data_IF_792602359561
#
_entry.id   IF_792602359561
#
_cell.length_a   1.000
_cell.length_b   1.000
_cell.length_c   1.000
_cell.angle_alpha   90.00
_cell.angle_beta   90.00
_cell.angle_gamma   90.00
#
_symmetry.space_group_name_H-M   'P 1'
#
loop_
_entity.id
_entity.type
_entity.pdbx_description
1 polymer ?
#
# COMPACT_ATOMS: atom_id res chain seq x y z
N UNK A 1 7.46 -7.79 -9.85
CA UNK A 1 7.15 -9.48 -10.39
C UNK A 1 6.96 -9.63 -11.70
N UNK A 2 6.03 -9.02 -12.10
CA UNK A 2 5.17 -9.25 -14.14
C UNK A 2 6.54 -9.64 -14.75
N UNK A 3 7.36 -8.76 -14.97
CA UNK A 3 8.47 -8.28 -15.62
C UNK A 3 9.94 -9.69 -15.41
N UNK A 4 9.59 -10.69 -14.24
CA UNK A 4 10.28 -11.49 -14.19
C UNK A 4 9.90 -12.64 -14.10
N UNK A 5 8.05 -12.91 -14.39
CA UNK A 5 7.95 -13.41 -14.58
C UNK A 5 8.01 -14.05 -15.99
N UNK A 6 7.47 -13.04 -16.77
CA UNK A 6 7.79 -12.71 -18.21
C UNK A 6 8.79 -13.03 -19.14
N UNK A 7 9.82 -12.82 -18.14
CA UNK A 7 11.70 -12.81 -18.98
C UNK A 7 11.70 -14.55 -18.19
N UNK A 8 10.99 -15.05 -17.63
CA UNK A 8 11.07 -16.95 -17.24
C UNK A 8 10.08 -17.38 -17.91
N UNK A 9 9.21 -16.66 -18.70
CA UNK A 9 8.51 -17.40 -19.70
C UNK A 9 7.76 -18.64 -18.96
N UNK A 10 6.99 -18.47 -17.61
CA UNK A 10 6.64 -19.38 -16.95
C UNK A 10 5.08 -19.16 -17.58
N UNK A 11 4.47 -21.14 -17.37
CA UNK A 11 2.89 -20.39 -17.99
C UNK A 11 2.29 -20.37 -16.60
N UNK A 12 1.23 -20.02 -16.78
CA UNK A 12 -0.40 -19.44 -15.18
C UNK A 12 -0.54 -19.89 -14.53
N UNK A 13 -0.28 -21.35 -14.52
CA UNK A 13 -0.13 -21.99 -13.81
C UNK A 13 1.26 -21.96 -12.49
N UNK A 14 2.77 -21.97 -13.46
CA UNK A 14 3.61 -21.79 -12.61
C UNK A 14 4.06 -20.19 -12.31
N UNK A 15 3.59 -19.36 -13.22
CA UNK A 15 3.45 -17.99 -12.61
C UNK A 15 2.84 -17.99 -11.32
N UNK A 16 1.49 -18.06 -11.35
CA UNK A 16 0.79 -17.97 -10.04
C UNK A 16 1.00 -18.82 -8.89
N UNK A 17 1.96 -20.30 -8.76
CA UNK A 17 2.57 -20.63 -7.88
C UNK A 17 4.00 -20.01 -7.88
N UNK A 18 4.54 -19.70 -8.40
CA UNK A 18 5.94 -18.65 -8.36
C UNK A 18 5.18 -17.03 -7.13
N UNK A 19 4.49 -16.50 -7.72
CA UNK A 19 4.12 -15.55 -6.87
C UNK A 19 3.66 -16.19 -5.89
N UNK A 20 2.80 -16.85 -5.68
CA UNK A 20 2.34 -17.17 -4.23
C UNK A 20 3.37 -17.80 -3.15
N UNK A 21 4.06 -18.24 -3.63
CA UNK A 21 5.48 -18.69 -2.86
C UNK A 21 6.51 -17.36 -2.77
N UNK A 22 6.74 -16.66 -3.45
CA UNK A 22 7.58 -15.51 -3.37
C UNK A 22 7.22 -14.30 -2.42
N UNK A 23 5.23 -14.17 -2.75
CA UNK A 23 4.99 -12.87 -1.84
C UNK A 23 4.47 -13.65 -0.41
N UNK A 24 4.18 -14.58 -0.14
CA UNK A 24 3.56 -15.51 1.01
C UNK A 24 4.72 -15.85 1.78
N UNK A 25 5.65 -16.00 1.55
CA UNK A 25 7.28 -16.25 1.82
C UNK A 25 7.59 -15.13 2.42
N UNK A 26 7.85 -14.03 1.88
CA UNK A 26 7.65 -12.24 2.81
C UNK A 26 6.60 -11.98 3.74
N UNK A 27 5.55 -11.95 3.25
CA UNK A 27 4.15 -12.22 4.53
C UNK A 27 4.99 -12.66 5.61
N UNK A 28 5.22 -13.89 5.69
CA UNK A 28 5.35 -14.86 6.92
C UNK A 28 6.93 -14.72 7.20
N UNK A 29 7.99 -14.11 6.54
CA UNK A 29 9.78 -14.00 7.39
C UNK A 29 10.49 -14.21 8.33
N UNK A 30 9.31 -13.22 9.24
CA UNK A 30 9.95 -13.24 10.31
C UNK A 30 9.53 -14.43 11.39
N UNK A 31 8.40 -15.15 10.95
CA UNK A 31 7.84 -16.44 11.22
C UNK A 31 8.49 -17.39 11.06
N UNK A 32 8.92 -17.61 10.02
CA UNK A 32 10.09 -18.78 9.09
C UNK A 32 11.56 -18.66 10.04
N UNK A 33 12.15 -17.90 10.23
CA UNK A 33 13.05 -17.10 10.71
C UNK A 33 12.79 -17.92 12.36
N UNK A 34 12.04 -17.22 12.93
CA UNK A 34 11.66 -17.96 14.17
C UNK A 34 11.74 -19.46 14.70
N UNK A 35 10.94 -19.81 13.34
CA UNK A 35 11.00 -21.53 13.48
C UNK A 35 12.70 -21.81 13.08
N UNK A 36 13.14 -21.73 12.09
CA UNK A 36 14.46 -21.92 11.75
C UNK A 36 15.60 -21.92 13.00
N UNK A 37 15.44 -20.32 13.38
CA UNK A 37 16.20 -20.12 14.81
C UNK A 37 15.95 -21.07 15.81
N UNK A 38 14.66 -21.68 15.95
CA UNK A 38 14.68 -22.85 17.09
C UNK A 38 14.71 -24.46 16.72
N UNK A 39 15.07 -24.92 15.63
CA UNK A 39 15.88 -25.89 15.00
C UNK A 39 16.98 -25.92 14.07
N UNK A 40 17.48 -24.70 14.17
CA UNK A 40 19.20 -24.90 13.89
C UNK A 40 20.13 -24.64 14.81
N UNK A 41 21.43 -25.01 14.30
CA UNK A 41 22.19 -25.58 15.05
C UNK A 41 22.97 -24.20 15.19
N UNK A 42 22.89 -23.01 14.47
CA UNK A 42 23.41 -22.22 14.25
C UNK A 42 22.33 -20.84 14.65
N UNK A 43 22.41 -19.40 14.77
CA UNK A 43 21.48 -18.56 14.46
C UNK A 43 21.28 -18.09 12.94
N UNK A 44 20.00 -17.59 12.68
CA UNK A 44 19.50 -17.50 11.33
C UNK A 44 20.63 -16.65 10.86
N UNK A 45 20.87 -15.64 11.35
CA UNK A 45 21.74 -14.73 11.23
C UNK A 45 23.15 -15.11 10.06
N UNK A 46 23.71 -16.11 10.78
CA UNK A 46 24.40 -16.79 10.19
C UNK A 46 24.79 -17.53 8.83
N UNK A 47 23.31 -18.40 8.35
CA UNK A 47 22.72 -18.89 7.34
C UNK A 47 23.30 -17.57 6.15
N UNK A 48 23.76 -18.39 4.77
CA UNK A 48 24.03 -17.44 3.76
C UNK A 48 22.53 -17.38 3.25
N UNK A 49 22.57 -15.76 2.77
CA UNK A 49 21.33 -15.48 2.22
C UNK A 49 20.52 -15.41 1.37
N UNK A 50 21.31 -16.56 0.29
CA UNK A 50 20.42 -17.61 -0.68
C UNK A 50 19.99 -18.93 -0.29
N UNK A 51 20.89 -19.30 0.48
CA UNK A 51 20.50 -20.53 1.29
C UNK A 51 19.40 -20.05 2.24
N UNK A 52 19.24 -19.19 3.15
CA UNK A 52 17.50 -18.76 3.72
C UNK A 52 17.15 -18.10 2.72
N UNK A 53 16.84 -17.89 2.10
CA UNK A 53 15.53 -17.33 1.40
C UNK A 53 15.02 -18.62 0.53
N UNK A 54 16.08 -19.79 0.11
CA UNK A 54 15.43 -21.01 -0.15
C UNK A 54 14.65 -21.94 1.14
N UNK A 55 15.34 -21.56 2.21
CA UNK A 55 14.60 -22.48 3.58
C UNK A 55 13.52 -21.69 3.61
N UNK A 56 13.35 -20.80 4.05
CA UNK A 56 11.73 -19.74 3.66
C UNK A 56 10.99 -20.45 2.56
N UNK A 57 11.56 -20.23 1.52
CA UNK A 57 10.45 -21.03 0.42
C UNK A 57 10.13 -22.47 1.01
N UNK A 58 10.71 -23.17 1.68
CA UNK A 58 10.69 -24.53 1.91
C UNK A 58 9.81 -24.47 2.90
N UNK A 59 9.42 -23.52 3.86
CA UNK A 59 9.37 -23.23 5.57
C UNK A 59 7.84 -22.85 5.12
N UNK A 60 7.55 -22.37 3.62
CA UNK A 60 6.25 -21.78 3.18
C UNK A 60 5.79 -23.05 2.72
N UNK A 61 6.30 -23.54 1.63
CA UNK A 61 5.54 -24.79 1.37
C UNK A 61 5.23 -26.20 2.08
N UNK A 62 5.99 -25.93 3.38
CA UNK A 62 5.64 -27.27 4.05
C UNK A 62 4.52 -26.65 5.24
N UNK A 63 4.45 -25.77 5.89
CA UNK A 63 3.88 -24.96 6.81
C UNK A 63 2.19 -24.34 6.27
N UNK A 64 2.34 -24.03 5.36
CA UNK A 64 1.18 -22.80 4.19
C UNK A 64 0.56 -23.20 3.06
N UNK A 65 1.39 -24.38 2.26
CA UNK A 65 0.27 -24.68 1.19
C UNK A 65 0.47 -25.97 1.06
N UNK A 66 -0.54 -26.60 0.30
CA UNK A 66 -0.96 -27.84 0.18
C UNK A 66 -0.09 -28.74 -1.10
N UNK A 67 1.43 -28.44 -0.51
CA UNK A 67 2.02 -29.32 -1.15
C UNK A 67 2.43 -30.72 -0.51
N UNK A 68 2.48 -31.90 -1.24
CA UNK A 68 2.91 -33.57 0.02
C UNK A 68 4.46 -32.57 -0.21
N UNK A 69 4.63 -32.94 1.56
CA UNK A 69 5.42 -32.53 2.55
C UNK A 69 6.87 -33.27 1.54
N UNK A 70 7.38 -34.47 1.52
CA UNK A 70 8.31 -35.06 0.48
C UNK A 70 8.24 -34.13 -0.58
N UNK A 71 7.58 -33.91 -1.71
CA UNK A 71 7.88 -32.92 -2.34
C UNK A 71 8.25 -31.55 -2.48
N UNK A 72 7.79 -30.96 -1.27
CA UNK A 72 8.49 -29.34 -0.95
C UNK A 72 9.53 -29.27 -0.57
N UNK A 73 10.10 -30.89 0.37
CA UNK A 73 11.54 -30.93 0.81
C UNK A 73 12.38 -31.40 -0.36
N UNK A 74 11.92 -31.92 -1.34
CA UNK A 74 13.04 -32.03 -2.36
C UNK A 74 13.20 -31.16 -3.26
N UNK A 75 11.78 -30.94 -3.99
CA UNK A 75 12.37 -29.34 -4.62
C UNK A 75 12.72 -28.26 -4.08
N UNK A 76 12.98 -27.92 -2.73
CA UNK A 76 13.67 -27.04 -2.10
C UNK A 76 15.01 -27.33 -1.87
N UNK A 77 15.59 -28.56 -1.63
CA UNK A 77 16.80 -29.13 -1.11
C UNK A 77 17.78 -29.18 -3.14
N UNK A 78 16.55 -29.35 -4.08
CA UNK A 78 17.30 -29.32 -4.99
C UNK A 78 17.51 -27.47 -5.70
N UNK A 79 16.63 -27.23 -5.21
CA UNK A 79 16.89 -25.47 -5.41
C UNK A 79 18.14 -24.95 -4.43
N UNK A 80 18.72 -25.36 -3.60
CA UNK A 80 19.42 -25.34 -2.57
C UNK A 80 21.17 -25.96 -3.07
N UNK A 81 20.50 -26.94 -3.74
CA UNK A 81 21.95 -27.91 -4.51
C UNK A 81 22.23 -26.45 -5.54
N UNK A 82 21.70 -26.26 -6.50
CA UNK A 82 21.66 -25.48 -7.36
C UNK A 82 21.83 -23.95 -7.55
N UNK A 83 21.31 -23.86 -5.89
CA UNK A 83 21.90 -21.81 -5.79
C UNK A 83 23.08 -22.03 -4.94
N UNK A 84 23.50 -22.92 -4.03
CA UNK A 84 24.32 -22.33 -3.24
C UNK A 84 25.44 -23.90 -2.75
N UNK A 85 25.25 -24.96 -3.87
CA UNK A 85 26.23 -26.39 -4.16
C UNK A 85 25.85 -27.53 -3.20
N UNK A 86 26.28 -28.52 -3.05
CA UNK A 86 26.33 -29.55 -2.45
C UNK A 86 26.37 -29.87 -1.04
N UNK A 87 27.51 -28.96 -0.60
CA UNK A 87 27.60 -28.57 0.41
C UNK A 87 26.36 -28.65 2.10
N UNK A 88 25.73 -27.59 1.08
CA UNK A 88 24.36 -27.21 1.87
C UNK A 88 23.08 -27.85 1.45
N UNK A 89 23.12 -29.25 1.30
CA UNK A 89 21.93 -30.29 0.78
C UNK A 89 21.35 -30.65 2.57
N UNK A 90 22.46 -31.01 2.71
CA UNK A 90 22.38 -32.20 3.97
C UNK A 90 21.95 -31.29 5.32
N UNK A 91 22.51 -30.10 5.25
CA UNK A 91 22.26 -29.14 6.21
C UNK A 91 20.57 -28.93 6.53
N UNK A 92 20.18 -28.19 4.57
CA UNK A 92 19.15 -28.10 4.80
C UNK A 92 17.91 -28.61 4.52
N UNK A 93 18.12 -29.90 4.27
CA UNK A 93 17.38 -30.84 4.57
C UNK A 93 16.95 -31.47 5.85
N UNK A 94 18.06 -31.98 6.77
CA UNK A 94 17.89 -31.87 7.82
C UNK A 94 16.91 -30.74 8.66
N UNK A 95 17.10 -29.32 8.59
CA UNK A 95 16.44 -28.33 9.17
C UNK A 95 15.11 -28.41 8.44
N UNK A 96 14.80 -28.82 7.39
CA UNK A 96 12.89 -28.53 6.78
C UNK A 96 12.63 -30.03 7.30
N UNK A 97 13.16 -31.12 7.20
CA UNK A 97 12.65 -31.97 8.31
C UNK A 97 12.14 -31.51 9.47
N UNK A 98 13.21 -31.12 10.28
CA UNK A 98 12.20 -30.78 11.88
C UNK A 98 11.01 -29.73 11.80
N UNK A 99 11.59 -29.10 10.88
CA UNK A 99 10.32 -28.06 10.39
C UNK A 99 8.78 -28.65 9.96
N UNK A 100 8.73 -30.01 8.91
CA UNK A 100 7.95 -30.60 9.08
C UNK A 100 6.78 -31.28 9.89
N UNK A 101 8.15 -31.56 11.17
CA UNK A 101 7.34 -32.48 12.69
C UNK A 101 6.21 -31.58 13.07
N UNK A 102 5.82 -30.38 12.98
CA UNK A 102 5.02 -29.69 13.59
C UNK A 102 3.74 -28.84 12.14
N UNK A 103 2.69 -29.24 12.63
CA UNK A 103 1.85 -28.01 11.99
C UNK A 103 2.43 -26.30 12.11
N UNK A 104 2.03 -25.27 11.42
CA UNK A 104 2.04 -23.83 11.46
C UNK A 104 1.70 -23.56 13.28
N UNK A 105 0.03 -24.01 13.76
CA UNK A 105 0.08 -23.05 14.42
C UNK A 105 0.74 -23.65 16.08
N UNK A 106 1.04 -25.42 16.06
CA UNK A 106 2.33 -25.89 16.89
C UNK A 106 3.53 -25.09 16.63
N UNK A 107 3.92 -24.85 15.74
CA UNK A 107 4.89 -23.88 15.86
C UNK A 107 4.86 -22.47 16.13
N UNK A 108 4.03 -21.46 15.75
CA UNK A 108 3.50 -20.45 16.50
C UNK A 108 3.11 -20.37 18.11
N UNK A 109 2.59 -21.82 18.65
CA UNK A 109 2.83 -22.17 20.48
C UNK A 109 4.25 -21.87 20.16
N UNK A 110 4.86 -22.53 19.77
CA UNK A 110 6.46 -22.72 20.26
C UNK A 110 7.82 -21.62 19.99
N UNK A 111 7.39 -20.41 19.26
CA UNK A 111 7.84 -19.55 19.37
C UNK A 111 7.12 -18.06 19.87
N UNK A 112 6.06 -18.21 19.64
CA UNK A 112 5.42 -17.23 20.93
C UNK A 112 5.55 -17.52 22.54
N UNK A 113 5.96 -18.90 23.06
CA UNK A 113 5.99 -19.41 24.47
C UNK A 113 7.66 -18.29 24.60
N UNK A 114 8.43 -18.18 23.73
CA UNK A 114 9.82 -17.44 23.79
C UNK A 114 9.52 -15.55 24.09
N UNK A 115 8.54 -15.21 23.56
CA UNK A 115 8.21 -13.96 23.60
C UNK A 115 8.11 -13.70 24.96
N UNK A 116 8.98 -12.24 25.41
CA UNK A 116 9.20 -11.21 26.80
C UNK A 116 8.11 -10.44 26.44
N UNK A 117 7.29 -9.67 25.16
CA UNK A 117 6.32 -9.10 25.68
C UNK A 117 4.98 -9.09 24.85
N UNK A 118 3.92 -8.71 24.84
CA UNK A 118 3.11 -8.96 23.85
C UNK A 118 2.57 -8.19 22.73
N UNK A 119 3.68 -7.13 22.15
CA UNK A 119 4.25 -7.04 20.51
C UNK A 119 5.04 -7.82 20.19
N UNK A 120 6.13 -8.50 20.81
CA UNK A 120 6.95 -9.11 20.13
C UNK A 120 6.08 -10.57 19.97
N UNK A 121 4.74 -10.89 20.66
CA UNK A 121 4.19 -12.43 20.41
C UNK A 121 3.55 -11.76 19.17
N UNK A 122 2.99 -10.80 18.99
CA UNK A 122 2.07 -10.69 17.99
C UNK A 122 2.99 -10.26 16.64
N UNK A 123 4.04 -9.80 16.84
CA UNK A 123 5.26 -10.01 15.53
C UNK A 123 5.49 -11.47 15.36
N UNK A 124 6.09 -12.06 16.41
CA UNK A 124 5.54 -13.48 15.90
C UNK A 124 5.10 -14.31 15.41
N UNK A 125 3.63 -13.76 16.14
CA UNK A 125 2.62 -14.61 15.35
C UNK A 125 2.16 -14.13 14.03
N UNK A 126 2.47 -12.98 13.70
CA UNK A 126 1.43 -12.36 12.37
C UNK A 126 2.67 -11.88 11.79
N UNK A 127 3.74 -12.23 11.89
CA UNK A 127 4.97 -11.68 11.05
C UNK A 127 4.86 -10.41 10.69
N UNK A 128 5.40 -10.01 11.86
CA UNK A 128 5.57 -8.28 11.47
C UNK A 128 6.13 -7.65 12.62
N UNK A 129 7.53 -6.93 11.73
CA UNK A 129 8.56 -6.36 12.76
C UNK A 129 7.96 -5.78 14.13
N UNK A 130 8.11 -5.54 15.13
CA UNK A 130 7.68 -4.92 16.26
C UNK A 130 7.55 -3.51 16.24
N UNK A 131 8.21 -2.85 15.50
CA UNK A 131 7.67 -1.50 15.64
C UNK A 131 6.52 -1.26 14.37
N UNK A 132 6.67 -1.94 13.33
CA UNK A 132 5.18 -2.02 12.96
C UNK A 132 3.92 -2.28 13.78
N UNK A 133 3.89 -3.65 14.42
CA UNK A 133 3.02 -3.48 15.34
C UNK A 133 2.45 -2.88 16.36
N UNK A 134 3.93 -1.79 17.03
CA UNK A 134 3.32 -0.75 17.54
C UNK A 134 2.83 0.42 16.83
N UNK A 135 3.48 0.81 15.65
CA UNK A 135 2.43 1.65 14.86
C UNK A 135 1.38 1.63 14.55
N UNK A 136 0.52 0.41 14.15
CA UNK A 136 -0.51 0.08 14.15
C UNK A 136 -0.91 0.15 15.27
N UNK A 137 -1.06 -0.54 16.60
CA UNK A 137 -1.70 0.08 17.82
C UNK A 137 -2.05 1.12 17.85
N UNK A 138 -0.51 1.84 18.09
CA UNK A 138 -1.06 3.43 18.14
C UNK A 138 -1.71 3.94 17.54
N UNK A 139 -2.14 3.90 16.18
CA UNK A 139 -3.09 3.60 14.96
C UNK A 139 -4.49 3.58 15.48
N UNK A 140 -4.72 2.25 15.86
CA UNK A 140 -6.02 2.00 16.28
C UNK A 140 -5.88 2.89 17.70
N UNK A 141 -5.79 2.98 18.50
CA UNK A 141 -5.87 3.42 19.65
C UNK A 141 -6.72 5.28 19.67
N UNK A 142 -5.92 5.82 18.42
CA UNK A 142 -6.36 6.96 18.01
C UNK A 142 -7.79 6.90 17.97
N UNK A 143 -8.32 6.14 17.19
CA UNK A 143 -9.63 5.96 17.20
C UNK A 143 -10.69 4.73 18.22
N UNK A 144 -9.96 4.53 19.01
CA UNK A 144 -10.64 3.91 20.21
C UNK A 144 -10.58 2.39 19.66
N UNK A 145 -10.00 1.94 18.84
CA UNK A 145 -9.91 0.58 18.43
C UNK A 145 -8.52 -1.03 18.70
N UNK A 146 -8.70 -0.40 20.14
CA UNK A 146 -7.15 -1.24 20.58
C UNK A 146 -7.31 -2.58 20.62
N UNK A 147 -8.58 -3.37 20.33
CA UNK A 147 -8.52 -4.71 21.08
C UNK A 147 -8.72 -5.27 19.31
N UNK A 148 -8.57 -4.36 18.74
CA UNK A 148 -8.64 -4.79 17.06
C UNK A 148 -7.62 -5.34 16.40
N UNK A 149 -6.33 -5.32 16.95
CA UNK A 149 -4.70 -5.27 16.54
C UNK A 149 -4.90 -6.42 15.78
N UNK A 150 -5.04 -7.73 16.16
CA UNK A 150 -4.81 -8.76 15.96
C UNK A 150 -5.47 -9.02 14.52
N UNK A 151 -6.78 -8.63 14.09
CA UNK A 151 -7.69 -8.50 12.84
C UNK A 151 -6.66 -7.96 12.29
N UNK A 152 -6.87 -6.27 12.17
CA UNK A 152 -5.56 -6.15 11.33
C UNK A 152 -4.21 -6.51 11.27
N UNK A 153 -3.41 -7.22 11.54
CA UNK A 153 -2.17 -7.69 11.60
C UNK A 153 -2.50 -8.89 10.90
N UNK A 154 -3.96 -9.88 10.74
CA UNK A 154 -3.83 -11.02 10.26
C UNK A 154 -4.35 -11.18 9.13
N UNK A 155 -5.05 -9.41 8.89
CA UNK A 155 -5.85 -8.91 7.26
C UNK A 155 -4.54 -8.78 6.54
N UNK A 156 -3.57 -8.22 6.96
CA UNK A 156 -1.88 -7.77 6.23
C UNK A 156 -1.60 -8.85 5.53
N UNK A 157 -1.82 -10.41 6.49
CA UNK A 157 -1.31 -11.74 5.55
C UNK A 157 -2.05 -12.43 4.51
N UNK A 158 -3.11 -11.21 4.53
CA UNK A 158 -4.42 -12.61 3.25
C UNK A 158 -3.79 -11.86 1.99
N UNK A 159 -4.00 -11.93 1.12
CA UNK A 159 -3.53 -11.59 -0.33
C UNK A 159 -4.61 -10.39 -0.89
N UNK A 160 -4.35 -9.52 -1.10
CA UNK A 160 -6.18 -8.48 -1.78
C UNK A 160 -6.42 -8.85 -2.58
N UNK A 161 -7.43 -8.62 -3.83
CA UNK A 161 -8.07 -8.71 -4.33
C UNK A 161 -7.71 -7.62 -5.30
N UNK A 162 -7.65 -7.82 -6.56
CA UNK A 162 -7.13 -6.32 -7.76
C UNK A 162 -8.53 -5.32 -7.84
N UNK A 163 -7.76 -4.84 -7.67
CA UNK A 163 -9.07 -3.45 -7.32
C UNK A 163 -8.90 -2.41 -8.45
N UNK A 164 -9.68 -2.08 -9.20
CA UNK A 164 -9.87 -1.73 -10.46
C UNK A 164 -10.47 -0.54 -10.14
N UNK A 165 -10.63 0.50 -11.36
CA UNK A 165 -11.31 1.63 -11.12
C UNK A 165 -11.96 1.90 -12.78
N UNK A 166 -12.98 1.95 -13.55
CA UNK A 166 -13.53 2.54 -14.59
C UNK A 166 -13.11 4.21 -14.33
N UNK A 167 -12.82 4.83 -15.31
CA UNK A 167 -12.52 6.03 -15.40
C UNK A 167 -13.55 7.16 -15.90
N UNK A 168 -14.48 8.01 -15.61
CA UNK A 168 -15.72 8.42 -15.76
C UNK A 168 -15.23 9.55 -17.18
N UNK A 169 -16.31 8.80 -17.68
CA UNK A 169 -16.18 9.94 -19.07
C UNK A 169 -15.80 9.16 -20.01
N UNK A 170 -14.79 8.07 -19.53
CA UNK A 170 -14.35 7.00 -21.01
C UNK A 170 -14.26 5.41 -20.89
N UNK A 171 -15.19 4.73 -19.30
CA UNK A 171 -15.81 3.84 -19.09
C UNK A 171 -17.02 4.14 -17.89
N UNK A 172 -18.03 2.88 -17.97
CA UNK A 172 -18.33 3.04 -16.41
C UNK A 172 -18.42 1.46 -15.74
N UNK A 173 -18.61 1.43 -14.86
CA UNK A 173 -18.17 -0.01 -13.47
C UNK A 173 -19.51 -0.66 -14.15
N UNK A 174 -20.51 -0.68 -14.60
CA UNK A 174 -21.79 -1.35 -15.11
C UNK A 174 -21.50 -1.54 -16.25
N UNK A 175 -20.57 -1.25 -17.14
CA UNK A 175 -20.42 -1.73 -18.40
C UNK A 175 -19.54 -3.49 -18.22
N UNK A 176 -18.63 -3.80 -16.83
CA UNK A 176 -18.83 -5.06 -16.52
C UNK A 176 -19.45 -5.91 -15.91
N UNK A 177 -19.41 -7.22 -16.72
CA UNK A 177 -20.70 -8.02 -16.30
C UNK A 177 -20.46 -9.49 -15.05
N UNK A 178 -18.70 -9.41 -14.92
CA UNK A 178 -18.01 -9.90 -14.26
C UNK A 178 -17.50 -9.65 -12.65
N UNK A 179 -18.69 -8.64 -12.66
CA UNK A 179 -18.32 -7.76 -11.26
C UNK A 179 -18.67 -9.05 -10.06
N UNK A 180 -17.82 -9.16 -8.83
CA UNK A 180 -17.78 -9.97 -8.07
C UNK A 180 -19.40 -9.11 -6.91
N UNK A 181 -20.12 -10.02 -6.36
CA UNK A 181 -21.34 -9.11 -5.05
C UNK A 181 -20.43 -8.71 -4.04
N UNK A 182 -19.06 -8.58 -4.20
CA UNK A 182 -18.36 -7.54 -3.24
C UNK A 182 -17.20 -6.64 -3.77
N UNK A 183 -17.95 -6.01 -4.80
CA UNK A 183 -17.72 -4.23 -5.86
C UNK A 183 -16.94 -3.87 -4.35
N UNK A 184 -15.98 -3.09 -4.96
CA UNK A 184 -15.67 -1.79 -3.93
C UNK A 184 -16.93 -1.15 -3.49
N UNK A 185 -16.65 -1.23 -2.07
CA UNK A 185 -17.83 -0.60 -1.13
C UNK A 185 -18.59 0.56 -1.32
N UNK A 186 -17.50 1.37 -1.83
CA UNK A 186 -17.35 2.99 -1.71
C UNK A 186 -16.97 4.02 -2.49
N UNK A 187 -16.21 4.06 -3.52
CA UNK A 187 -15.97 4.22 -4.58
C UNK A 187 -16.94 4.12 -5.94
N UNK A 188 -17.79 5.16 -6.42
CA UNK A 188 -19.33 4.72 -7.33
C UNK A 188 -18.39 4.26 -8.80
N UNK A 189 -16.62 4.33 -8.65
CA UNK A 189 -16.23 3.82 -9.94
C UNK A 189 -15.19 2.67 -10.06
N UNK A 190 -15.39 2.28 -8.68
CA UNK A 190 -14.45 1.12 -8.35
C UNK A 190 -14.88 -0.11 -8.56
N UNK A 191 -14.44 -1.10 -8.58
CA UNK A 191 -15.22 -2.77 -8.68
C UNK A 191 -13.77 -3.87 -8.85
N UNK A 192 -14.15 -5.07 -8.40
CA UNK A 192 -12.96 -5.99 -8.00
C UNK A 192 -13.09 -7.04 -9.09
N UNK A 193 -11.13 -7.65 -9.54
CA UNK A 193 -11.55 -8.56 -9.89
C UNK A 193 -11.01 -9.61 -9.24
N UNK A 194 -11.69 -10.51 -9.64
CA UNK A 194 -11.89 -12.45 -8.69
C UNK A 194 -10.47 -12.66 -8.61
N UNK A 195 -10.23 -12.72 -10.03
CA UNK A 195 -9.13 -13.62 -10.86
C UNK A 195 -8.62 -13.31 -12.06
N UNK A 196 -7.44 -13.25 -12.56
CA UNK A 196 -6.67 -13.36 -13.72
C UNK A 196 -5.64 -11.81 -13.80
N UNK A 197 -5.28 -11.86 -14.82
CA UNK A 197 -4.35 -10.85 -14.58
C UNK A 197 -5.12 -9.39 -15.29
N UNK A 198 -5.27 -8.85 -14.72
CA UNK A 198 -5.99 -6.97 -15.16
C UNK A 198 -4.88 -6.54 -16.59
N UNK A 199 -3.48 -7.32 -16.63
CA UNK A 199 -3.48 -6.80 -17.63
C UNK A 199 -3.90 -7.39 -18.67
N UNK A 200 -4.01 -7.95 -19.12
CA UNK A 200 -4.94 -8.91 -20.08
C UNK A 200 -6.36 -8.51 -21.24
N UNK A 201 -7.24 -7.49 -19.39
CA UNK A 201 -8.50 -6.75 -20.15
C UNK A 201 -7.95 -5.46 -21.10
N UNK A 202 -8.92 -5.59 -22.41
CA UNK A 202 -8.90 -4.84 -23.26
C UNK A 202 -8.86 -3.31 -22.33
N UNK A 203 -9.83 -2.67 -21.84
CA UNK A 203 -10.44 -1.72 -20.93
C UNK A 203 -8.94 -1.22 -20.51
N UNK A 204 -8.10 -1.95 -19.33
CA UNK A 204 -6.90 -1.63 -19.10
C UNK A 204 -5.77 -1.47 -19.67
N UNK A 205 -5.92 -1.90 -21.16
CA UNK A 205 -4.92 -1.66 -21.93
C UNK A 205 -4.95 -0.33 -22.58
N UNK A 206 -5.98 -0.38 -22.76
CA UNK A 206 -6.50 1.21 -23.73
C UNK A 206 -6.62 2.53 -22.92
N UNK A 207 -7.23 2.00 -21.66
CA UNK A 207 -6.65 3.17 -20.29
C UNK A 207 -7.87 3.98 -20.23
N UNK A 208 -9.06 3.08 -20.26
CA UNK A 208 -10.28 3.40 -19.80
C UNK A 208 -10.38 2.88 -18.25
N UNK A 209 -9.85 2.13 -18.07
CA UNK A 209 -9.62 1.40 -16.70
C UNK A 209 -8.34 1.40 -16.06
N UNK A 210 -8.30 1.23 -14.84
CA UNK A 210 -7.12 1.26 -14.08
C UNK A 210 -7.17 0.30 -12.61
N UNK A 211 -5.42 -0.14 -12.60
CA UNK A 211 -5.12 -1.06 -11.27
C UNK A 211 -5.25 0.22 -10.15
N UNK A 212 -6.03 0.21 -9.07
CA UNK A 212 -5.91 1.07 -8.49
C UNK A 212 -6.80 0.60 -6.83
N UNK A 213 -6.25 0.67 -5.92
CA UNK A 213 -6.82 0.69 -4.42
C UNK A 213 -7.72 1.50 -4.30
N UNK A 214 -9.25 0.88 -3.57
CA UNK A 214 -10.14 1.84 -3.88
C UNK A 214 -9.83 3.35 -2.55
N UNK A 215 -9.26 2.99 -1.26
CA UNK A 215 -8.55 4.04 -0.67
C UNK A 215 -8.13 5.17 -1.45
N UNK A 216 -7.34 4.71 -2.39
CA UNK A 216 -6.69 6.02 -3.59
C UNK A 216 -7.70 6.44 -4.11
N UNK A 217 -8.69 5.85 -4.75
CA UNK A 217 -9.78 6.19 -5.61
C UNK A 217 -10.16 7.26 -4.45
N UNK A 218 -10.84 6.84 -3.26
CA UNK A 218 -11.63 7.96 -2.35
C UNK A 218 -10.68 9.07 -1.93
N UNK A 219 -9.37 9.05 -2.34
CA UNK A 219 -8.72 10.35 -1.69
C UNK A 219 -8.61 11.46 -3.34
N UNK A 220 -8.68 10.62 -4.19
CA UNK A 220 -9.00 11.52 -5.30
C UNK A 220 -10.30 12.22 -5.59
N UNK A 221 -11.37 11.42 -5.45
CA UNK A 221 -12.51 11.63 -5.11
C UNK A 221 -12.80 12.69 -3.47
N UNK A 222 -12.30 12.29 -2.99
CA UNK A 222 -12.30 13.21 -1.55
C UNK A 222 -11.91 15.02 -2.34
N UNK A 223 -10.68 15.25 -3.22
CA UNK A 223 -10.26 16.26 -3.21
C UNK A 223 -11.12 17.10 -4.47
N UNK A 224 -11.70 16.13 -5.30
CA UNK A 224 -12.40 16.72 -6.35
C UNK A 224 -14.03 16.90 -6.12
N UNK A 225 -14.74 16.25 -4.49
CA UNK A 225 -15.80 16.70 -4.25
C UNK A 225 -16.02 17.15 -3.37
N UNK A 226 -14.68 17.44 -2.32
CA UNK A 226 -14.87 18.65 -0.92
C UNK A 226 -16.44 19.89 -1.16
N UNK A 227 -16.29 20.05 -2.43
CA UNK A 227 -17.13 21.34 -2.54
C UNK A 227 -17.62 21.51 -4.34
N UNK A 228 -18.38 22.09 -4.72
CA UNK A 228 -18.49 23.09 -5.56
C UNK A 228 -17.07 22.86 -6.64
N UNK A 229 -17.36 22.50 -7.70
CA UNK A 229 -15.75 22.84 -9.05
C UNK A 229 -16.32 23.79 -9.73
N UNK A 230 -15.78 25.14 -9.28
CA UNK A 230 -16.09 26.38 -9.99
C UNK A 230 -15.07 26.37 -11.66
N UNK A 231 -15.94 27.01 -12.49
CA UNK A 231 -15.23 26.78 -13.73
C UNK A 231 -13.72 27.45 -13.67
N UNK A 232 -13.28 27.26 -14.44
CA UNK A 232 -11.74 27.27 -14.63
C UNK A 232 -10.45 27.10 -13.33
N UNK A 233 -10.79 25.90 -12.86
CA UNK A 233 -9.93 25.76 -11.35
C UNK A 233 -8.76 24.76 -12.13
N UNK A 234 -7.58 25.31 -11.35
CA UNK A 234 -6.28 24.72 -11.70
C UNK A 234 -6.07 23.66 -10.54
N UNK A 235 -5.53 22.25 -11.06
CA UNK A 235 -5.78 21.34 -9.78
C UNK A 235 -4.09 20.71 -9.96
N UNK A 236 -3.19 20.43 -8.75
CA UNK A 236 -2.18 19.98 -9.12
C UNK A 236 -2.31 18.19 -8.17
N UNK A 237 -1.57 17.76 -8.72
CA UNK A 237 -1.12 16.50 -7.76
C UNK A 237 0.60 16.81 -7.99
N UNK A 238 1.11 16.71 -6.93
CA UNK A 238 2.12 17.03 -6.16
C UNK A 238 3.34 15.91 -6.66
N UNK A 239 2.68 14.52 -6.47
CA UNK A 239 3.71 13.60 -5.71
C UNK A 239 2.84 12.68 -6.69
N UNK A 240 2.66 12.69 -8.12
CA UNK A 240 1.65 11.76 -8.87
C UNK A 240 2.08 10.22 -9.17
N UNK A 241 3.02 9.52 -8.97
CA UNK A 241 3.70 8.43 -9.75
C UNK A 241 3.07 7.48 -8.34
N UNK A 242 2.28 6.64 -9.14
CA UNK A 242 2.82 6.38 -10.35
C UNK A 242 1.72 6.00 -11.31
N UNK A 243 0.91 7.46 -11.00
CA UNK A 243 -0.73 8.04 -11.74
C UNK A 243 -1.76 7.91 -11.78
N UNK A 244 -2.03 7.04 -11.13
CA UNK A 244 -3.62 6.64 -10.32
C UNK A 244 -4.24 7.01 -10.20
N UNK A 245 -4.12 8.17 -8.81
CA UNK A 245 -4.81 8.91 -8.59
C UNK A 245 -5.16 10.22 -9.19
N UNK A 246 -4.02 10.75 -9.85
CA UNK A 246 -3.88 11.60 -11.24
C UNK A 246 -4.28 11.42 -12.74
N UNK A 247 -5.00 10.35 -12.57
CA UNK A 247 -5.73 9.77 -14.04
C UNK A 247 -7.04 9.59 -13.85
N UNK A 248 -7.29 9.61 -12.01
CA UNK A 248 -8.96 9.58 -11.69
C UNK A 248 -9.01 11.20 -11.63
N UNK A 249 -8.17 11.75 -10.96
CA UNK A 249 -8.57 12.97 -11.66
C UNK A 249 -8.70 14.09 -12.49
N UNK A 250 -8.25 13.18 -13.94
CA UNK A 250 -7.79 14.02 -14.79
C UNK A 250 -9.22 13.42 -15.87
N UNK A 251 -9.20 12.53 -15.44
CA UNK A 251 -10.77 11.86 -15.88
C UNK A 251 -11.66 13.14 -15.03
N UNK A 252 -12.24 13.23 -13.80
CA UNK A 252 -13.00 14.42 -13.41
C UNK A 252 -12.54 15.75 -14.10
N UNK A 253 -11.37 15.93 -13.96
CA UNK A 253 -10.72 17.61 -14.38
C UNK A 253 -11.53 17.62 -16.39
N UNK A 254 -11.14 16.44 -16.53
CA UNK A 254 -11.88 17.07 -18.59
C UNK A 254 -13.10 17.15 -18.57
N UNK A 255 -13.88 15.92 -17.23
CA UNK A 255 -15.56 16.51 -17.32
C UNK A 255 -16.08 17.76 -16.82
N UNK A 256 -15.63 18.66 -15.62
CA UNK A 256 -15.63 19.18 -15.49
C UNK A 256 -14.50 20.80 -15.70
N UNK A 257 -14.11 20.80 -17.14
CA UNK A 257 -13.50 21.66 -18.02
C UNK A 257 -12.28 22.55 -16.98
N UNK A 258 -11.91 21.68 -16.07
CA UNK A 258 -10.80 22.21 -15.61
C UNK A 258 -9.47 22.09 -15.57
N UNK A 259 -7.90 22.30 -15.50
CA UNK A 259 -6.83 22.07 -15.69
C UNK A 259 -6.58 21.50 -14.46
N UNK A 260 -5.28 20.09 -15.02
CA UNK A 260 -4.67 19.28 -14.02
C UNK A 260 -3.31 19.54 -14.38
N UNK A 261 -2.53 19.61 -13.57
CA UNK A 261 -0.85 19.25 -13.59
C UNK A 261 -0.39 18.41 -12.72
N UNK A 262 0.03 16.98 -13.31
CA UNK A 262 0.53 16.28 -12.56
C UNK A 262 2.56 15.79 -12.50
N UNK A 263 3.04 16.09 -11.32
CA UNK A 263 4.44 16.34 -11.30
C UNK A 263 5.12 15.11 -10.74
N UNK A 264 5.84 14.27 -10.49
CA UNK A 264 6.58 13.23 -10.15
C UNK A 264 8.38 13.55 -10.83
N UNK A 265 8.92 13.55 -9.08
CA UNK A 265 10.06 13.75 -9.55
C UNK A 265 11.31 13.02 -9.95
N UNK A 266 10.83 11.78 -10.13
CA UNK A 266 11.54 10.62 -10.54
C UNK A 266 11.39 10.49 -11.56
N UNK A 267 12.18 10.58 -12.78
CA UNK A 267 12.29 10.12 -14.26
C UNK A 267 11.29 8.93 -14.94
N UNK A 268 11.87 8.30 -13.99
CA UNK A 268 10.99 6.71 -14.30
C UNK A 268 9.79 6.31 -14.00
N UNK A 269 9.27 6.85 -12.54
CA UNK A 269 7.74 7.29 -12.44
C UNK A 269 6.80 8.43 -13.14
N UNK A 270 7.85 9.46 -13.81
CA UNK A 270 7.03 10.09 -14.23
C UNK A 270 6.70 9.36 -15.87
N UNK A 271 7.35 8.69 -16.35
CA UNK A 271 7.04 7.59 -17.06
C UNK A 271 5.61 6.82 -17.20
N UNK A 272 5.34 6.41 -15.60
CA UNK A 272 4.39 6.03 -15.45
C UNK A 272 3.24 6.77 -15.32
N UNK A 273 3.50 8.01 -14.93
CA UNK A 273 2.47 8.85 -15.10
C UNK A 273 1.45 9.37 -16.23
N UNK A 274 3.11 9.40 -17.24
CA UNK A 274 2.26 10.12 -18.53
C UNK A 274 1.99 8.88 -19.42
N UNK A 275 2.46 7.51 -18.60
CA UNK A 275 1.57 6.40 -19.39
C UNK A 275 -0.02 6.10 -19.20
N UNK A 276 -0.03 6.50 -17.44
CA UNK A 276 -1.25 6.45 -16.73
C UNK A 276 -2.75 7.25 -17.52
N UNK A 277 -1.55 8.73 -17.92
CA UNK A 277 -2.35 9.64 -18.30
C UNK A 277 -2.77 9.90 -20.18
N UNK A 278 -2.24 8.84 -20.77
CA UNK A 278 -2.32 8.58 -21.94
C UNK A 278 -3.40 9.25 -22.99
N UNK A 279 -4.93 8.72 -22.14
CA UNK A 279 -6.51 9.23 -22.62
C UNK A 279 -6.55 10.68 -21.94
N UNK A 280 -5.48 11.53 -21.09
CA UNK A 280 -5.57 12.97 -21.02
C UNK A 280 -4.47 13.68 -21.73
N UNK A 281 -4.43 13.74 -23.18
CA UNK A 281 -3.41 14.64 -23.79
C UNK A 281 -3.44 16.01 -23.04
N UNK A 282 -3.38 16.79 -22.52
CA UNK A 282 -4.06 17.99 -21.91
C UNK A 282 -3.13 17.80 -20.57
N UNK A 283 -3.00 16.70 -20.09
CA UNK A 283 -2.62 17.05 -18.53
C UNK A 283 -0.73 17.14 -18.79
N UNK A 284 -0.49 17.97 -17.93
CA UNK A 284 0.68 18.75 -17.87
C UNK A 284 1.50 17.08 -17.34
N UNK A 285 2.60 16.92 -18.10
CA UNK A 285 3.38 15.73 -16.97
C UNK A 285 4.71 17.04 -16.49
N UNK A 286 4.65 16.86 -15.32
CA UNK A 286 5.67 17.40 -14.66
C UNK A 286 6.78 16.64 -13.92
N UNK A 287 8.42 16.86 -14.10
CA UNK A 287 9.92 16.00 -13.58
C UNK A 287 10.48 17.59 -12.93
N UNK A 288 9.62 17.77 -11.81
CA UNK A 288 10.18 18.99 -10.83
C UNK A 288 10.18 18.36 -9.18
N UNK A 289 11.18 18.86 -8.26
CA UNK A 289 11.20 18.55 -6.80
C UNK A 289 9.68 19.80 -6.27
N UNK A 290 9.22 18.24 -5.22
CA UNK A 290 7.81 19.29 -5.25
C UNK A 290 7.93 20.18 -4.26
N UNK A 291 8.81 20.61 -3.58
CA UNK A 291 9.46 21.20 -3.02
C UNK A 291 9.57 22.92 -3.90
N UNK A 292 10.00 22.50 -4.97
CA UNK A 292 9.89 24.13 -5.76
C UNK A 292 8.83 24.55 -6.24
N UNK A 293 7.42 23.74 -5.95
CA UNK A 293 6.19 24.47 -6.87
C UNK A 293 5.57 26.01 -5.83
N UNK A 294 6.37 25.87 -4.31
CA UNK A 294 5.87 26.98 -4.02
C UNK A 294 6.71 28.21 -4.72
N UNK A 295 7.62 28.37 -5.55
CA UNK A 295 8.14 29.55 -6.19
C UNK A 295 7.37 29.97 -7.36
N UNK A 296 5.61 29.00 -6.86
CA UNK A 296 4.55 29.77 -8.03
C UNK A 296 3.60 29.71 -7.24
N UNK A 297 3.37 31.00 -6.41
CA UNK A 297 2.62 30.95 -5.46
C UNK A 297 0.98 31.41 -5.86
N UNK A 298 0.03 30.38 -4.81
CA UNK A 298 -1.41 31.01 -5.36
C UNK A 298 -1.49 30.75 -6.82
N UNK A 299 -1.63 29.58 -7.44
CA UNK A 299 -1.14 29.21 -8.61
C UNK A 299 -2.61 28.24 -8.79
N UNK A 300 -2.53 27.09 -7.91
CA UNK A 300 -3.68 26.19 -7.95
C UNK A 300 -4.84 26.73 -6.90
N UNK A 301 -5.99 25.83 -7.05
CA UNK A 301 -6.81 26.55 -6.58
C UNK A 301 -7.27 24.43 -5.45
N UNK A 302 -6.76 24.00 -6.09
CA UNK A 302 -7.03 22.32 -5.56
C UNK A 302 -5.68 21.57 -5.62
N UNK A 303 -4.85 20.99 -4.57
CA UNK A 303 -3.59 20.63 -4.62
C UNK A 303 -3.92 19.04 -4.05
N UNK A 304 -3.45 18.22 -4.63
CA UNK A 304 -3.12 16.89 -3.83
C UNK A 304 -1.51 16.59 -3.45
N UNK A 305 -1.41 16.13 -2.45
CA UNK A 305 0.00 15.99 -1.64
C UNK A 305 -0.11 14.37 -1.53
N UNK A 306 -0.04 13.47 -2.44
CA UNK A 306 0.08 12.06 -1.94
C UNK A 306 1.49 11.63 -1.73
N UNK A 307 1.96 11.77 -0.25
CA UNK A 307 3.29 12.37 0.41
C UNK A 307 3.84 11.16 0.35
N UNK A 308 5.24 10.71 0.01
CA UNK A 308 6.19 9.99 0.06
C UNK A 308 6.58 9.11 1.72
N UNK A 309 5.90 8.34 2.37
CA UNK A 309 5.65 7.31 3.03
C UNK A 309 6.32 6.35 3.01
N UNK A 310 6.56 5.33 4.58
CA UNK A 310 7.06 4.31 4.83
C UNK A 310 6.11 2.87 3.90
N UNK A 311 4.93 3.53 3.25
CA UNK A 311 3.62 2.36 2.58
C UNK A 311 3.63 1.71 3.66
N UNK A 312 3.05 1.27 5.28
CA UNK A 312 2.76 0.41 5.84
C UNK A 312 0.99 0.36 6.12
N UNK A 313 0.32 0.92 4.92
CA UNK A 313 -0.68 0.69 4.86
C UNK A 313 -1.63 -0.14 3.50
N UNK A 314 0.13 -0.74 2.95
CA UNK A 314 -0.45 -1.31 1.87
C UNK A 314 0.21 -3.25 2.08
N UNK A 315 0.51 -3.49 3.07
CA UNK A 315 1.09 -4.29 3.72
C UNK A 315 0.48 -5.67 2.71
N UNK A 316 -0.87 -6.17 2.79
CA UNK A 316 -1.57 -7.25 2.11
C UNK A 316 -1.04 -7.32 0.81
N UNK A 317 -0.87 -6.29 -0.26
CA UNK A 317 -0.33 -5.84 -1.31
C UNK A 317 0.94 -5.80 -1.84
N UNK A 318 1.90 -5.78 -0.96
CA UNK A 318 3.21 -4.95 -0.89
C UNK A 318 4.17 -5.73 0.06
N UNK A 319 3.79 -6.73 0.53
CA UNK A 319 4.62 -7.51 1.87
C UNK A 319 5.83 -7.43 2.30
N UNK A 320 6.72 -6.93 1.01
CA UNK A 320 8.23 -6.68 1.21
C UNK A 320 8.38 -5.17 1.77
N UNK A 321 7.50 -4.55 1.83
CA UNK A 321 7.23 -2.74 2.50
C UNK A 321 8.10 -2.91 3.76
N UNK A 322 7.11 -4.29 4.43
CA UNK A 322 8.15 -4.99 6.14
C UNK A 322 9.47 -4.58 5.89
N UNK A 323 9.93 -5.41 5.31
CA UNK A 323 11.38 -5.23 5.14
C UNK A 323 12.37 -4.23 4.61
N UNK A 324 11.88 -3.29 4.15
CA UNK A 324 12.47 -2.51 3.47
C UNK A 324 12.70 -1.18 3.72
N UNK A 325 11.76 -0.85 5.13
CA UNK A 325 11.45 0.23 6.17
C UNK A 325 12.30 -0.21 7.79
N UNK A 326 12.69 1.03 8.19
CA UNK A 326 13.00 1.11 9.54
C UNK A 326 12.60 2.58 10.09
N UNK A 327 12.05 2.56 11.59
CA UNK A 327 11.85 3.41 12.25
C UNK A 327 12.39 4.79 12.11
N UNK A 328 13.67 4.54 11.71
CA UNK A 328 14.99 5.76 11.81
C UNK A 328 14.45 6.57 9.92
N UNK A 329 13.95 5.93 9.24
CA UNK A 329 13.32 6.07 7.67
C UNK A 329 12.23 7.45 8.36
N UNK A 330 11.79 7.31 9.01
CA UNK A 330 10.74 8.20 9.92
C UNK A 330 10.53 9.43 9.80
N UNK A 331 12.53 9.76 10.27
CA UNK A 331 12.75 11.01 10.68
C UNK A 331 12.79 12.42 9.67
N UNK A 332 13.25 11.20 8.27
CA UNK A 332 13.88 11.89 6.79
C UNK A 332 12.23 11.88 5.98
N UNK A 333 11.14 11.11 6.15
CA UNK A 333 10.13 11.20 5.31
C UNK A 333 9.36 11.91 6.29
N UNK A 334 9.24 12.04 6.97
CA UNK A 334 8.35 13.77 7.80
C UNK A 334 9.25 14.43 7.74
N UNK A 335 10.08 14.93 7.89
CA UNK A 335 10.70 15.96 6.66
C UNK A 335 10.01 17.12 5.79
N UNK A 336 10.55 15.53 5.04
CA UNK A 336 10.61 15.79 3.60
C UNK A 336 8.58 16.02 3.62
N UNK A 337 7.46 15.27 3.62
CA UNK A 337 6.28 15.82 3.84
C UNK A 337 5.80 17.15 4.47
N UNK A 338 6.44 17.40 5.19
CA UNK A 338 6.66 18.82 5.83
C UNK A 338 6.70 19.90 4.83
N UNK A 339 7.90 19.66 4.23
CA UNK A 339 8.45 20.72 3.15
C UNK A 339 7.94 20.60 1.71
N UNK A 340 7.43 19.54 1.79
CA UNK A 340 6.47 19.11 0.40
C UNK A 340 5.18 19.86 0.57
N UNK A 341 4.51 19.50 1.80
CA UNK A 341 3.36 20.64 2.38
C UNK A 341 3.48 21.96 2.28
N UNK A 342 4.66 22.44 2.86
CA UNK A 342 4.93 24.07 2.46
C UNK A 342 4.67 24.46 1.53
N UNK A 343 5.46 23.74 0.51
CA UNK A 343 5.67 24.24 -1.08
C UNK A 343 4.01 24.09 -1.51
N UNK A 344 3.30 23.00 -1.16
CA UNK A 344 2.06 22.91 -1.52
C UNK A 344 1.51 23.92 -1.02
N UNK A 345 1.61 24.50 0.36
CA UNK A 345 0.48 25.39 0.25
C UNK A 345 1.01 27.39 0.37
N UNK A 346 2.38 26.94 -0.48
CA UNK A 346 3.00 28.69 -1.18
C UNK A 346 1.80 28.59 -2.11
N UNK A 347 1.96 27.32 -2.95
CA UNK A 347 1.35 27.38 -4.04
C UNK A 347 -0.08 27.45 -4.37
N UNK A 348 -0.71 27.16 -3.30
CA UNK A 348 -2.27 26.93 -3.00
C UNK A 348 -2.49 28.21 -2.97
N UNK A 349 -3.91 28.98 -3.99
CA UNK A 349 -5.18 30.18 -3.79
C UNK A 349 -5.12 30.18 -2.13
N UNK A 350 -5.58 31.52 -1.61
CA UNK A 350 -6.65 31.99 -0.69
C UNK A 350 -7.57 31.27 -0.55
N UNK A 351 -8.45 30.40 0.29
CA UNK A 351 -9.65 29.88 0.33
C UNK A 351 -9.55 28.34 -0.67
N UNK A 352 -8.31 27.90 -1.26
CA UNK A 352 -7.98 26.61 -2.28
C UNK A 352 -7.95 25.44 -0.52
N UNK A 353 -8.14 24.48 -1.76
CA UNK A 353 -8.31 23.16 -1.30
C UNK A 353 -6.60 21.97 -1.48
N UNK A 354 -6.32 21.87 0.10
CA UNK A 354 -4.78 20.73 0.32
C UNK A 354 -5.00 19.89 0.61
N UNK A 355 -5.02 18.83 0.17
CA UNK A 355 -5.34 17.34 0.37
C UNK A 355 -3.96 16.74 0.72
N UNK A 356 -3.63 16.40 1.83
CA UNK A 356 -3.10 15.92 1.99
C UNK A 356 -2.96 14.05 2.53
N UNK A 357 -2.12 13.31 1.93
CA UNK A 357 -2.40 11.87 2.15
C UNK A 357 -1.03 11.20 2.30
N UNK A 358 -1.34 9.95 3.02
CA UNK A 358 -0.32 9.69 3.19
C UNK A 358 -1.19 7.98 2.89
N UNK A 359 -0.37 6.77 2.49
CA UNK A 359 -0.83 5.19 2.39
C UNK A 359 0.32 4.45 3.89
N UNK A 360 0.12 5.00 4.88
CA UNK A 360 0.63 5.16 6.03
C UNK A 360 -0.10 5.24 7.18
N UNK A 361 -0.35 4.35 8.32
CA UNK A 361 -1.04 4.71 10.00
C UNK A 361 -0.59 5.41 10.40
N UNK A 362 1.27 5.20 10.55
CA UNK A 362 2.28 5.59 11.34
C UNK A 362 1.98 7.05 11.83
N UNK A 363 1.13 7.35 12.96
CA UNK A 363 1.10 8.64 13.80
C UNK A 363 2.04 9.66 13.29
N UNK A 364 3.53 10.01 13.66
CA UNK A 364 4.28 10.67 12.96
C UNK A 364 4.00 11.07 11.46
N UNK A 365 3.72 10.36 10.29
CA UNK A 365 3.52 10.68 9.28
C UNK A 365 1.83 10.99 8.68
N UNK A 366 0.89 11.08 9.52
CA UNK A 366 -0.19 11.45 9.93
C UNK A 366 -0.52 12.47 10.53
N UNK A 367 -1.23 12.26 11.74
CA UNK A 367 -1.96 13.39 11.86
C UNK A 367 -0.66 14.47 13.08
N UNK A 368 0.23 13.70 13.52
CA UNK A 368 1.68 14.62 13.68
C UNK A 368 2.38 15.47 12.66
N UNK A 369 2.10 15.30 11.71
CA UNK A 369 2.25 15.94 10.23
C UNK A 369 1.37 17.21 9.76
N UNK A 370 0.00 16.62 10.33
CA UNK A 370 -0.61 18.32 10.56
C UNK A 370 -1.01 19.15 11.34
N UNK A 371 -0.39 18.48 12.48
CA UNK A 371 -0.12 19.56 13.86
C UNK A 371 1.13 20.35 13.82
N UNK A 372 1.83 19.57 13.13
CA UNK A 372 2.88 20.58 12.70
C UNK A 372 2.60 21.77 11.58
N UNK A 373 1.80 21.27 10.79
CA UNK A 373 1.43 22.37 9.58
C UNK A 373 0.78 23.59 10.37
N UNK A 374 -0.35 22.81 11.04
CA UNK A 374 -0.86 24.07 12.02
C UNK A 374 -0.45 24.96 12.21
N UNK A 375 0.64 24.47 13.21
CA UNK A 375 1.53 25.52 13.59
C UNK A 375 2.76 26.15 12.86
N UNK A 376 2.87 25.95 11.90
CA UNK A 376 3.82 26.54 10.84
C UNK A 376 3.14 27.21 9.86
N UNK A 377 2.46 26.80 9.41
CA UNK A 377 1.63 27.79 8.60
C UNK A 377 0.01 28.15 8.22
N UNK A 378 -0.36 29.20 7.90
CA UNK A 378 -2.17 29.39 8.02
C UNK A 378 -3.22 29.01 7.70
N UNK A 379 -3.35 27.67 7.81
CA UNK A 379 -4.03 26.41 7.60
C UNK A 379 -5.04 25.99 8.53
N UNK A 380 -6.26 25.57 7.82
CA UNK A 380 -7.33 25.23 8.90
C UNK A 380 -7.65 24.00 8.03
N UNK A 381 -7.88 23.02 9.20
CA UNK A 381 -8.69 21.90 8.80
C UNK A 381 -9.95 21.84 8.33
N UNK A 382 -10.49 21.18 7.01
CA UNK A 382 -11.65 21.40 7.07
C UNK A 382 -12.22 20.25 7.89
N UNK A 383 -13.63 19.38 7.15
CA UNK A 383 -14.31 18.60 7.79
C UNK A 383 -14.37 17.65 6.94
N UNK A 384 -13.57 16.75 6.83
CA UNK A 384 -13.22 15.54 5.41
C UNK A 384 -13.73 14.14 5.70
N UNK A 385 -14.56 14.23 7.73
CA UNK A 385 -14.91 12.84 7.82
C UNK A 385 -16.23 13.10 7.72
N UNK A 386 -16.61 14.69 7.71
CA UNK A 386 -18.08 14.60 7.45
C UNK A 386 -18.89 14.39 5.95
N UNK A 387 -18.06 14.57 5.44
CA UNK A 387 -18.28 14.71 3.67
C UNK A 387 -17.66 13.09 3.19
N UNK A 388 -16.92 12.22 3.72
CA UNK A 388 -16.66 11.39 3.19
C UNK A 388 -17.77 10.28 3.89
N UNK A 389 -18.57 10.48 4.96
CA UNK A 389 -19.48 9.82 5.49
C UNK A 389 -20.83 10.14 4.88
N UNK A 390 -21.00 11.26 4.62
CA UNK A 390 -22.45 11.62 3.32
C UNK A 390 -22.43 11.04 2.26
N UNK A 391 -21.25 11.41 1.40
CA UNK A 391 -20.65 11.16 0.21
C UNK A 391 -20.34 9.69 -0.64
N UNK A 392 -20.11 8.71 0.60
CA UNK A 392 -19.16 7.40 0.27
C UNK A 392 -19.10 6.38 1.25
N UNK A 393 -18.79 6.72 2.74
CA UNK A 393 -18.93 5.69 3.55
C UNK A 393 -19.93 5.60 4.36
N UNK A 394 -20.93 6.24 4.50
CA UNK A 394 -22.40 5.95 5.39
C UNK A 394 -22.60 5.82 6.64
N UNK A 395 -21.52 6.65 6.79
CA UNK A 395 -21.15 7.03 8.20
C UNK A 395 -20.27 5.87 9.60
N UNK A 396 -19.51 5.20 8.46
CA UNK A 396 -18.84 4.36 9.07
C UNK A 396 -17.40 5.12 9.91
N UNK A 397 -17.08 6.23 9.58
CA UNK A 397 -15.98 6.67 9.98
C UNK A 397 -16.46 7.78 11.42
N UNK A 398 -15.69 7.77 12.02
CA UNK A 398 -15.61 8.31 13.19
C UNK A 398 -15.75 9.95 13.43
N UNK A 399 -16.98 10.18 14.08
CA UNK A 399 -17.60 11.33 13.78
C UNK A 399 -16.59 12.57 15.12
N UNK A 400 -14.90 11.98 15.44
CA UNK A 400 -14.78 12.91 16.46
C UNK A 400 -13.40 13.16 15.79
N UNK A 401 -12.66 12.99 14.76
CA UNK A 401 -11.79 13.86 13.97
C UNK A 401 -12.44 14.21 12.67
N UNK A 402 -11.98 15.54 12.41
CA UNK A 402 -12.24 15.69 11.32
C UNK A 402 -11.19 15.39 10.09
N UNK A 403 -10.05 14.17 9.93
CA UNK A 403 -9.43 13.36 9.28
C UNK A 403 -9.72 12.41 9.19
N UNK A 404 -9.36 11.80 7.98
CA UNK A 404 -10.18 10.06 7.96
C UNK A 404 -8.77 9.73 8.31
N UNK A 405 -9.14 8.10 8.19
CA UNK A 405 -8.28 7.12 8.04
C UNK A 405 -9.15 5.75 8.52
N UNK A 406 -8.87 5.18 6.87
CA UNK A 406 -8.94 4.13 6.42
C UNK A 406 -8.24 2.86 6.86
N UNK A 407 -8.93 1.50 7.03
CA UNK A 407 -8.04 0.56 7.64
C UNK A 407 -8.21 -0.15 6.69
N UNK A 408 -7.46 -1.65 6.36
CA UNK A 408 -7.82 -2.93 5.98
C UNK A 408 -8.73 -4.37 6.45
N UNK A 409 -9.19 -3.99 7.88
CA UNK A 409 -9.85 -4.81 8.32
C UNK A 409 -11.07 -4.45 8.32
N UNK A 410 -11.17 -2.78 8.67
CA UNK A 410 -12.63 -2.87 8.67
C UNK A 410 -13.45 -1.75 7.07
N UNK A 411 -12.21 -1.59 6.60
CA UNK A 411 -12.26 -0.67 5.37
C UNK A 411 -12.38 -1.62 3.97
N UNK A 412 -11.34 -2.65 4.11
CA UNK A 412 -11.53 -3.61 3.12
C UNK A 412 -10.55 -2.44 1.89
N UNK A 413 -10.16 -1.76 2.11
CA UNK A 413 -8.97 -0.88 1.43
C UNK A 413 -7.60 -0.92 1.88
N UNK A 414 -6.34 -0.27 1.23
CA UNK A 414 -5.14 -0.26 2.10
C UNK A 414 -5.53 0.67 3.38
N UNK A 415 -4.75 0.33 4.15
CA UNK A 415 -4.65 1.75 5.27
C UNK A 415 -4.41 2.98 4.76
N UNK A 416 -5.29 4.12 5.07
CA UNK A 416 -4.78 5.12 4.17
C UNK A 416 -5.25 6.74 4.69
N UNK A 417 -5.05 7.66 5.47
CA UNK A 417 -4.73 8.70 5.61
C UNK A 417 -5.08 10.03 4.80
N UNK A 418 -6.18 10.81 5.25
CA UNK A 418 -6.28 11.76 4.74
C UNK A 418 -6.86 13.65 5.45
N UNK A 419 -6.47 14.00 4.95
CA UNK A 419 -6.66 15.70 6.20
C UNK A 419 -6.61 16.63 4.63
N UNK A 420 -7.31 17.18 4.54
CA UNK A 420 -8.05 18.13 3.54
C UNK A 420 -8.07 19.59 4.55
N UNK A 421 -6.96 20.09 4.16
CA UNK A 421 -6.87 21.56 4.72
C UNK A 421 -7.23 22.97 3.52
N UNK A 422 -7.28 24.36 4.03
CA UNK A 422 -7.43 25.45 3.07
C UNK A 422 -6.44 26.42 4.26
N UNK A 423 -6.01 27.26 2.90
CA UNK A 423 -5.48 28.63 3.27
C UNK A 423 -6.36 29.76 3.60
N UNK A 424 -6.29 30.23 5.02
CA UNK A 424 -7.26 31.49 5.23
C UNK A 424 -7.08 32.67 4.06
N UNK A 425 -8.45 32.97 3.66
CA UNK A 425 -8.46 34.36 2.77
C UNK A 425 -7.95 35.69 2.92
#
# INVERSE_FOLDING_TARGET
MPALLDAAKLETRDAAFAQELAFSTLRWQLTYDAILDTVSSRPVNEIDAIALNALRLGCHQLLQMRVPAHAALNETVQLIRYACGEKMVGFANGLLRRVSEKTFEQWLTVIEAKASSEVERLSLRYSHPQWIVRALQQSLRTDSRDDEIEDLLRINNVPALVNLVALPGLSAREDFTELSESDNRYSPFGFTLDSGNPADLVEVKTGSVRVQDEGSQLAALALASFRDISKEESWLDLCAGPGGKAALLASIAEIESVSLVANEVQPHRAKLVSQSLKAFPNVKVTIEDGRNFGDKPNMFDRILVDAPCTGLGALRRRPEARWRKSAEDLKTLTALQLELLQSAYAALKPGGLLLYVTCSPHLSETTAVIEKAIKQLDVKVLDLTALMNERYMGGTLPANRKTVQLYTDRDNTDCMFMAMLTKEA
#
